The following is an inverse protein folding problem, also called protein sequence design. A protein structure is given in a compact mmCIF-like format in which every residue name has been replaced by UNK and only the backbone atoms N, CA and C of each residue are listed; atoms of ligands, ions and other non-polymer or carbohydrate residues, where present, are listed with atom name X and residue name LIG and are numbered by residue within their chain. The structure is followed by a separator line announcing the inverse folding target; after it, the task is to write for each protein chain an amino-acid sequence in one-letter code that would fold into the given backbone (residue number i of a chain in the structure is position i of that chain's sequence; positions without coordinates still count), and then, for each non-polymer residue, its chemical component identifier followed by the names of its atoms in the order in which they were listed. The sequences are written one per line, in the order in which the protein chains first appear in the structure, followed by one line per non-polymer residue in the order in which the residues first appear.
data_IF_146576414590
#
_entry.id   IF_146576414590
#
_cell.length_a   1.000
_cell.length_b   1.000
_cell.length_c   1.000
_cell.angle_alpha   90.00
_cell.angle_beta   90.00
_cell.angle_gamma   90.00
#
_symmetry.space_group_name_H-M   'P 1'
#
loop_
_entity.id
_entity.type
_entity.pdbx_description
1 polymer ?
#
# COMPACT_ATOMS: atom_id res chain seq x y z
N UNK A 1 13.17 0.76 8.29
CA UNK A 1 12.99 -0.62 8.16
C UNK A 1 13.33 -1.70 9.27
N UNK A 2 12.36 -2.74 10.15
CA UNK A 2 12.95 -3.32 10.81
C UNK A 2 14.10 -4.32 10.33
N UNK A 3 14.88 -5.16 11.31
CA UNK A 3 15.84 -6.64 10.72
C UNK A 3 14.92 -7.51 10.01
N UNK A 4 13.91 -7.70 10.65
CA UNK A 4 13.06 -8.74 10.19
C UNK A 4 12.57 -8.88 8.10
N UNK A 5 12.39 -7.70 8.48
CA UNK A 5 11.81 -6.88 6.45
C UNK A 5 13.04 -6.53 6.00
N UNK A 6 14.34 -6.45 6.64
CA UNK A 6 15.84 -6.37 5.40
C UNK A 6 16.27 -8.05 5.22
N UNK A 7 15.47 -9.00 6.72
CA UNK A 7 15.99 -10.33 6.07
C UNK A 7 15.49 -10.94 5.12
N UNK A 8 13.66 -10.50 5.09
CA UNK A 8 12.85 -10.89 3.67
C UNK A 8 13.19 -10.40 2.88
N UNK A 9 13.47 -9.26 2.49
CA UNK A 9 13.88 -8.24 1.53
C UNK A 9 15.06 -9.05 0.74
N UNK A 10 16.15 -9.47 1.37
CA UNK A 10 17.51 -9.83 1.41
C UNK A 10 17.55 -11.30 0.98
N UNK A 11 16.35 -12.02 1.26
CA UNK A 11 15.89 -13.62 0.64
C UNK A 11 15.27 -13.67 -0.27
N UNK A 12 14.45 -12.25 -0.95
CA UNK A 12 12.98 -12.30 -1.77
C UNK A 12 14.47 -11.79 -3.30
N UNK A 13 15.27 -11.04 -2.64
CA UNK A 13 15.96 -10.45 -4.43
C UNK A 13 17.48 -11.49 -4.48
N UNK A 14 17.52 -11.90 -3.13
CA UNK A 14 19.20 -12.81 -3.17
C UNK A 14 20.20 -11.77 -3.69
N UNK A 15 20.81 -12.03 -4.81
CA UNK A 15 22.01 -11.89 -5.74
C UNK A 15 21.76 -10.95 -6.86
N UNK A 16 20.19 -10.65 -6.93
CA UNK A 16 19.69 -9.42 -7.62
C UNK A 16 19.79 -8.44 -7.43
N UNK A 17 19.61 -7.86 -8.42
CA UNK A 17 19.13 -6.26 -8.79
C UNK A 17 18.62 -5.60 -7.84
N UNK A 18 18.20 -5.12 -6.38
CA UNK A 18 16.93 -5.23 -5.74
C UNK A 18 16.97 -3.55 -6.12
N UNK A 19 15.70 -3.19 -6.00
CA UNK A 19 15.11 -1.73 -6.42
C UNK A 19 15.75 -0.75 -5.18
N UNK A 20 15.87 -0.13 -6.01
CA UNK A 20 16.46 1.43 -5.01
C UNK A 20 15.67 1.84 -4.03
N UNK A 21 14.40 2.20 -3.86
CA UNK A 21 13.15 2.28 -2.69
C UNK A 21 12.91 1.46 -2.36
N UNK A 22 12.59 0.65 -0.83
CA UNK A 22 11.89 -0.58 -0.87
C UNK A 22 11.90 0.09 0.65
N UNK A 23 10.31 0.81 0.98
CA UNK A 23 9.61 0.77 2.10
C UNK A 23 9.12 -0.61 3.07
N UNK A 24 8.93 -0.27 4.41
CA UNK A 24 8.30 -1.16 4.82
C UNK A 24 7.02 -1.02 5.66
N UNK A 25 6.18 -1.07 5.99
CA UNK A 25 4.70 -0.57 6.31
C UNK A 25 3.20 -1.69 6.80
N UNK A 26 2.53 -1.21 7.51
CA UNK A 26 1.36 -1.78 8.19
C UNK A 26 0.01 -0.85 7.51
N UNK A 27 -1.07 -1.73 6.92
CA UNK A 27 -2.18 -1.14 6.70
C UNK A 27 -2.83 -0.87 8.04
N UNK A 28 -3.46 0.40 8.34
CA UNK A 28 -3.87 0.73 9.01
C UNK A 28 -4.00 -0.09 10.75
N UNK A 29 -5.52 -0.07 10.73
CA UNK A 29 -5.65 -0.67 12.24
C UNK A 29 -5.74 -1.84 12.01
N UNK A 30 -6.23 -2.49 11.20
CA UNK A 30 -6.13 -3.91 11.03
C UNK A 30 -5.58 -4.25 10.02
N UNK A 31 -4.17 -4.38 10.18
CA UNK A 31 -3.09 -4.63 9.72
C UNK A 31 -3.07 -6.05 9.64
N UNK A 32 -2.97 -7.04 10.37
CA UNK A 32 -3.06 -8.56 9.79
C UNK A 32 -4.30 -8.75 8.82
N UNK A 33 -5.34 -8.32 9.18
CA UNK A 33 -6.41 -8.82 8.27
C UNK A 33 -5.91 -7.83 7.11
N UNK A 34 -5.89 -7.04 6.90
CA UNK A 34 -5.45 -6.54 4.95
C UNK A 34 -4.25 -7.26 4.61
N UNK A 35 -3.31 -7.36 5.57
CA UNK A 35 -2.26 -7.81 4.87
C UNK A 35 -2.95 -9.23 4.43
N UNK A 36 -3.51 -9.72 5.15
CA UNK A 36 -4.15 -11.30 4.49
C UNK A 36 -4.88 -11.05 3.09
N UNK A 37 -5.66 -10.19 2.99
CA UNK A 37 -6.08 -9.85 2.08
C UNK A 37 -5.42 -9.27 1.03
N UNK A 38 -4.20 -8.96 1.24
CA UNK A 38 -3.15 -8.99 -0.04
C UNK A 38 -2.38 -10.15 0.03
N UNK A 39 -2.01 -10.96 0.49
CA UNK A 39 -1.78 -12.52 0.63
C UNK A 39 -2.86 -13.04 -0.69
N UNK A 40 -3.93 -13.01 -0.41
CA UNK A 40 -5.16 -13.80 -1.16
C UNK A 40 -5.01 -13.20 -2.28
N UNK A 41 -4.80 -12.19 -2.85
CA UNK A 41 -4.87 -11.74 -4.22
C UNK A 41 -6.43 -10.52 -4.04
N UNK A 42 -6.87 -10.58 -3.28
CA UNK A 42 -7.91 -9.53 -2.90
C UNK A 42 -7.55 -8.12 -2.82
N UNK A 43 -7.52 -7.55 -2.11
CA UNK A 43 -6.57 -6.11 -1.84
C UNK A 43 -5.71 -6.00 -3.13
N UNK A 44 -6.08 -5.55 -4.35
CA UNK A 44 -5.08 -5.21 -5.35
C UNK A 44 -5.01 -3.76 -5.13
N UNK A 45 -5.45 -3.16 -4.29
CA UNK A 45 -5.60 -1.38 -3.99
C UNK A 45 -5.16 -0.74 -2.86
N UNK A 46 -4.59 0.66 -2.69
CA UNK A 46 -4.74 0.72 -1.41
C UNK A 46 -5.03 2.86 -1.82
N UNK A 47 -5.40 3.38 -0.80
CA UNK A 47 -5.25 4.85 -0.71
C UNK A 47 -4.83 5.21 0.63
N UNK A 48 -3.68 6.81 0.48
CA UNK A 48 -3.52 8.02 1.23
C UNK A 48 -4.47 9.27 1.04
N UNK A 49 -4.17 10.09 2.36
CA UNK A 49 -4.19 11.50 2.30
C UNK A 49 -2.95 11.68 1.43
N UNK A 50 -3.35 12.86 0.39
CA UNK A 50 -3.09 13.34 -0.69
C UNK A 50 -1.58 14.78 0.42
N UNK A 51 -2.72 15.48 1.06
CA UNK A 51 -2.05 16.57 2.02
C UNK A 51 -0.73 16.00 2.54
N UNK A 52 -0.88 14.84 3.42
CA UNK A 52 0.25 14.48 3.99
C UNK A 52 1.83 14.64 3.64
N UNK A 53 1.68 13.82 2.62
CA UNK A 53 2.68 14.06 1.70
C UNK A 53 3.24 15.83 1.24
N UNK A 54 2.80 16.73 1.25
CA UNK A 54 2.97 18.07 0.74
C UNK A 54 2.98 18.46 2.59
N UNK A 55 2.69 18.15 3.37
CA UNK A 55 2.80 18.79 4.70
C UNK A 55 4.05 18.04 5.63
N UNK A 56 4.73 16.81 5.08
CA UNK A 56 5.76 15.96 5.62
C UNK A 56 6.89 16.30 4.68
N UNK A 57 6.53 16.62 3.66
CA UNK A 57 7.85 16.71 2.56
C UNK A 57 7.89 15.81 2.12
N UNK A 58 7.31 14.39 2.03
CA UNK A 58 7.82 12.87 1.58
C UNK A 58 7.39 13.24 -0.04
N UNK A 59 7.82 12.66 -1.03
CA UNK A 59 7.58 12.55 -1.91
C UNK A 59 6.35 11.14 -2.62
N UNK A 60 5.32 12.06 -3.45
CA UNK A 60 4.70 10.50 -3.81
C UNK A 60 5.60 9.58 -4.23
N UNK A 61 4.11 8.31 -4.16
CA UNK A 61 5.18 7.11 -4.79
C UNK A 61 4.58 6.91 -6.35
N UNK A 62 5.69 6.36 -7.22
CA UNK A 62 5.93 6.03 -8.17
C UNK A 62 5.48 4.32 -8.65
N UNK A 63 5.34 4.22 -9.48
CA UNK A 63 5.77 2.83 -10.32
C UNK A 63 7.32 1.84 -10.13
N UNK A 64 8.11 2.35 -9.74
CA UNK A 64 9.44 1.74 -9.31
C UNK A 64 9.36 1.87 -8.19
N UNK A 65 8.42 2.27 -7.02
CA UNK A 65 8.61 1.41 -5.86
C UNK A 65 7.91 0.12 -5.59
N UNK A 66 8.82 -0.41 -4.54
CA UNK A 66 8.15 -1.40 -3.72
C UNK A 66 8.12 -1.49 -2.15
N UNK A 67 6.87 -2.25 -1.72
CA UNK A 67 6.34 -1.95 -0.48
C UNK A 67 6.97 -3.72 0.30
N UNK A 68 7.28 -3.19 1.13
CA UNK A 68 6.82 -4.88 2.01
C UNK A 68 5.87 -4.60 3.51
N UNK A 69 4.65 -5.70 3.23
CA UNK A 69 4.02 -5.30 4.13
C UNK A 69 4.34 -6.05 5.24
N UNK A 70 3.70 -5.47 6.64
CA UNK A 70 4.08 -5.96 8.05
C UNK A 70 2.46 -6.31 8.51
N UNK A 71 2.43 -7.53 9.30
CA UNK A 71 1.59 -7.72 10.15
C UNK A 71 1.93 -6.66 11.52
N UNK A 72 0.72 -6.68 12.16
CA UNK A 72 0.61 -6.05 13.66
C UNK A 72 1.95 -6.12 14.90
N UNK A 73 2.69 -7.27 14.75
CA UNK A 73 3.98 -7.55 15.68
C UNK A 73 5.03 -7.42 14.69
N UNK A 74 4.79 -6.41 13.68
CA UNK A 74 5.68 -6.24 12.69
C UNK A 74 6.63 -7.34 12.07
N UNK A 75 6.06 -8.17 11.74
CA UNK A 75 6.60 -9.41 10.81
C UNK A 75 6.33 -9.46 9.13
N UNK A 76 7.08 -9.61 8.31
CA UNK A 76 6.87 -9.18 6.70
C UNK A 76 6.37 -10.22 6.44
N UNK A 77 5.20 -10.10 5.79
CA UNK A 77 4.43 -11.37 5.19
C UNK A 77 4.18 -11.18 3.64
N UNK A 78 4.73 -9.25 2.86
CA UNK A 78 4.07 -9.79 1.30
C UNK A 78 5.33 -8.76 0.62
N UNK A 79 5.68 -8.97 -0.58
CA UNK A 79 6.38 -7.67 -1.18
C UNK A 79 5.45 -7.23 -2.25
N UNK A 80 4.95 -6.01 -2.22
CA UNK A 80 4.25 -5.56 -3.40
C UNK A 80 5.18 -4.36 -4.18
N UNK A 81 4.30 -3.96 -5.27
CA UNK A 81 5.13 -3.61 -6.31
C UNK A 81 3.74 -2.46 -6.37
N UNK A 82 4.18 -0.80 -6.40
CA UNK A 82 3.10 0.01 -7.37
C UNK A 82 3.61 -0.38 -8.76
N UNK A 83 2.10 -0.14 -9.43
CA UNK A 83 1.37 -0.50 -10.86
C UNK A 83 1.33 0.80 -11.34
N UNK A 84 0.34 1.34 -10.43
CA UNK A 84 -0.21 2.55 -10.86
C UNK A 84 -0.69 3.64 -9.52
N UNK A 85 -0.05 4.84 -10.06
CA UNK A 85 -0.42 6.07 -9.11
C UNK A 85 -1.30 7.29 -9.13
N UNK A 86 -2.65 7.32 -8.86
CA UNK A 86 -3.24 8.34 -9.39
C UNK A 86 -3.80 9.12 -7.83
N UNK A 87 -4.27 10.23 -8.31
CA UNK A 87 -4.80 11.45 -6.98
C UNK A 87 -6.17 11.85 -8.00
N UNK A 88 -7.22 11.53 -6.96
CA UNK A 88 -8.17 11.94 -7.07
C UNK A 88 -8.92 12.26 -6.08
N UNK A 89 -10.08 12.59 -6.03
CA UNK A 89 -11.51 13.44 -4.76
C UNK A 89 -11.64 12.16 -4.54
N UNK A 90 -11.66 12.09 -3.20
CA UNK A 90 -12.38 10.92 -2.38
C UNK A 90 -14.00 10.79 -2.61
N UNK A 91 -14.90 11.89 -3.11
CA UNK A 91 -15.99 11.85 -4.05
C UNK A 91 -16.27 11.45 -5.25
N UNK A 92 -14.77 11.36 -6.04
CA UNK A 92 -14.62 10.53 -6.98
C UNK A 92 -13.82 9.29 -7.34
N UNK A 93 -13.84 8.28 -6.09
CA UNK A 93 -13.38 7.23 -6.16
C UNK A 93 -14.41 6.37 -6.72
N UNK A 94 -14.17 5.44 -8.01
CA UNK A 94 -15.12 4.42 -8.33
C UNK A 94 -15.24 3.40 -7.81
N UNK A 95 -16.36 2.75 -7.77
CA UNK A 95 -16.65 0.99 -6.81
C UNK A 95 -15.37 0.53 -7.62
N UNK A 96 -15.11 0.14 -8.72
CA UNK A 96 -13.77 -0.43 -9.12
C UNK A 96 -12.91 -0.69 -7.82
N UNK A 97 -12.61 1.26 -8.24
CA UNK A 97 -11.44 0.80 -7.06
C UNK A 97 -11.89 -0.02 -5.63
N UNK A 98 -13.12 0.69 -4.98
CA UNK A 98 -13.43 0.03 -3.53
C UNK A 98 -13.19 -1.31 -3.72
N UNK A 99 -13.52 -1.86 -4.40
CA UNK A 99 -13.55 -3.39 -4.47
C UNK A 99 -12.09 -4.23 -4.97
N UNK A 100 -11.15 -3.52 -5.80
CA UNK A 100 -9.88 -3.86 -5.21
C UNK A 100 -8.64 -3.29 -3.94
N UNK A 101 -9.77 -2.12 -3.43
CA UNK A 101 -8.87 -2.51 -2.05
C UNK A 101 -9.67 -3.24 -1.20
N UNK A 102 -10.07 -3.93 -1.23
CA UNK A 102 -10.78 -4.96 -0.05
C UNK A 102 -11.71 -4.53 0.38
N UNK A 103 -12.83 -3.64 -0.03
CA UNK A 103 -13.99 -3.15 0.82
C UNK A 103 -15.28 -3.97 0.38
N UNK A 104 -15.63 -4.50 -0.39
CA UNK A 104 -16.48 -5.22 -1.11
C UNK A 104 -17.48 -4.11 -0.58
N UNK A 105 -18.61 -4.53 -0.96
CA UNK A 105 -20.43 -3.50 -0.92
C UNK A 105 -20.07 -2.78 -0.24
N UNK A 106 -18.60 -2.12 1.16
CA UNK A 106 -19.09 -1.28 1.96
C UNK A 106 -18.69 0.10 1.45
N UNK A 107 -19.47 0.31 0.27
CA UNK A 107 -19.13 1.87 -0.17
C UNK A 107 -20.17 2.97 -0.10
N UNK A 108 -19.15 3.67 1.81
CA UNK A 108 -19.84 4.28 2.58
C UNK A 108 -19.36 6.10 1.82
N UNK A 109 -21.11 6.42 1.64
CA UNK A 109 -21.12 7.84 1.11
C UNK A 109 -19.74 8.74 2.39
N UNK A 110 -18.56 9.05 1.94
CA UNK A 110 -17.81 10.15 2.62
C UNK A 110 -17.18 11.14 1.57
N UNK A 111 -17.44 12.39 2.08
CA UNK A 111 -16.88 13.39 1.28
C UNK A 111 -15.81 14.19 2.15
N UNK A 112 -14.77 14.81 2.42
CA UNK A 112 -14.48 15.80 1.22
C UNK A 112 -12.67 16.15 1.06
N UNK A 113 -12.05 15.36 0.76
CA UNK A 113 -10.48 15.46 0.63
C UNK A 113 -9.87 14.60 -0.58
N UNK A 114 -8.57 14.61 -1.42
CA UNK A 114 -8.02 13.92 -2.13
C UNK A 114 -7.74 12.50 -1.52
N UNK A 115 -7.36 11.91 -2.31
CA UNK A 115 -6.86 10.44 -2.32
C UNK A 115 -5.50 10.19 -3.09
N UNK A 116 -4.05 9.86 -2.76
CA UNK A 116 -3.90 8.97 -3.48
C UNK A 116 -3.62 7.67 -3.33
N UNK A 117 -4.41 7.40 -4.64
CA UNK A 117 -4.67 5.97 -4.95
C UNK A 117 -3.61 5.34 -5.28
N UNK A 118 -2.94 3.96 -5.03
CA UNK A 118 -1.99 3.13 -5.53
C UNK A 118 -3.23 1.86 -5.79
N UNK A 119 -2.25 1.03 -7.01
CA UNK A 119 -2.78 -0.30 -7.52
C UNK A 119 -0.99 -0.95 -7.21
N UNK A 120 -1.27 -2.06 -6.88
CA UNK A 120 0.12 -3.08 -6.32
C UNK A 120 0.30 -4.29 -6.71
#
# INVERSE_FOLDING_TARGET
MNPLAQSYRDTYWGNSDKPESITAWQFGDSSNYLAQLVIDGIKTATCSIHIFYELENEPLLTTNDYSIILISNNEPVAIIKIIEVTVTPMNEVSEEFAIDEGLGDRIYNYRKFLLLLLKL
#
